data_IF_063548046137
#
_entry.id   IF_063548046137
#
_cell.length_a   1.000
_cell.length_b   1.000
_cell.length_c   1.000
_cell.angle_alpha   90.00
_cell.angle_beta   90.00
_cell.angle_gamma   90.00
#
_symmetry.space_group_name_H-M   'P 1'
#
loop_
_entity.id
_entity.type
_entity.pdbx_description
1 polymer ?
#
# COMPACT_ATOMS: atom_id res chain seq x y z
N UNK A 1 6.28 12.25 13.85
CA UNK A 1 5.76 11.42 12.54
C UNK A 1 5.57 9.94 12.52
N UNK A 2 3.98 9.04 12.76
CA UNK A 2 4.35 8.04 12.94
C UNK A 2 5.25 7.49 11.47
N UNK A 3 5.62 6.24 12.09
CA UNK A 3 7.02 5.61 11.38
C UNK A 3 6.02 4.64 9.97
N UNK A 4 5.23 4.25 9.70
CA UNK A 4 4.27 4.07 9.06
C UNK A 4 3.76 4.71 8.28
N UNK A 5 3.52 6.55 8.52
CA UNK A 5 3.10 7.34 7.66
C UNK A 5 4.75 7.39 7.00
N UNK A 6 6.03 7.59 7.69
CA UNK A 6 7.19 7.57 6.69
C UNK A 6 7.19 6.66 5.40
N UNK A 7 6.91 5.26 6.05
CA UNK A 7 7.04 4.28 5.27
C UNK A 7 6.05 4.11 4.17
N UNK A 8 4.73 4.61 4.34
CA UNK A 8 3.88 5.01 3.25
C UNK A 8 4.16 6.01 2.18
N UNK A 9 4.80 7.38 2.83
CA UNK A 9 4.93 8.04 2.31
C UNK A 9 6.42 7.88 0.98
N UNK A 10 7.17 7.04 1.50
CA UNK A 10 8.23 6.88 0.52
C UNK A 10 7.69 5.97 -0.30
N UNK A 11 6.92 5.10 -0.02
CA UNK A 11 6.36 3.74 -0.98
C UNK A 11 5.57 4.07 -2.15
N UNK A 12 4.68 5.36 -1.44
CA UNK A 12 3.91 6.61 -2.56
C UNK A 12 4.27 6.99 -3.50
N UNK A 13 5.46 7.84 -3.35
CA UNK A 13 6.10 8.57 -4.53
C UNK A 13 7.69 7.81 -4.96
N UNK A 14 7.44 6.13 -4.70
CA UNK A 14 8.80 5.18 -5.65
C UNK A 14 8.09 4.73 -6.64
N UNK A 15 8.66 4.96 -7.75
CA UNK A 15 8.39 4.32 -9.04
C UNK A 15 8.16 2.95 -8.95
N UNK A 16 7.88 2.20 -8.07
CA UNK A 16 7.52 0.58 -7.82
C UNK A 16 8.64 -0.18 -8.18
N UNK A 17 9.96 0.23 -7.76
CA UNK A 17 11.57 -0.74 -8.26
C UNK A 17 10.91 -2.46 -7.59
N UNK A 18 10.36 -2.74 -6.81
CA UNK A 18 9.78 -4.07 -5.85
C UNK A 18 8.66 -4.73 -7.74
N UNK A 19 8.40 -3.90 -8.55
CA UNK A 19 7.41 -4.85 -9.17
C UNK A 19 8.08 -5.92 -9.94
N UNK A 20 9.09 -6.50 -10.49
CA UNK A 20 10.08 -7.51 -10.99
C UNK A 20 9.63 -8.50 -9.90
N UNK A 21 9.06 -8.47 -8.19
CA UNK A 21 9.03 -9.38 -7.50
C UNK A 21 6.95 -9.80 -7.77
N UNK A 22 6.27 -9.24 -8.32
CA UNK A 22 5.12 -9.40 -8.51
C UNK A 22 5.14 -10.22 -9.85
N UNK A 23 4.23 -11.83 -9.61
CA UNK A 23 4.98 -12.42 -10.55
C UNK A 23 3.52 -12.23 -12.11
N UNK A 24 4.35 -12.28 -13.88
CA UNK A 24 3.89 -11.96 -15.02
C UNK A 24 2.69 -12.23 -15.15
N UNK A 25 2.01 -14.02 -14.64
CA UNK A 25 1.13 -14.34 -14.51
C UNK A 25 0.00 -14.17 -13.72
N UNK A 26 -0.25 -13.51 -13.18
CA UNK A 26 -1.19 -13.14 -11.97
C UNK A 26 -1.92 -12.42 -12.73
N UNK A 27 -3.41 -12.63 -11.80
CA UNK A 27 -4.63 -12.36 -12.82
C UNK A 27 -4.94 -11.00 -12.69
N UNK A 28 -4.55 -10.34 -12.04
CA UNK A 28 -4.57 -8.89 -11.47
C UNK A 28 -3.35 -8.20 -12.01
N UNK A 29 -3.02 -7.38 -12.73
CA UNK A 29 -1.80 -6.84 -12.62
C UNK A 29 -2.49 -5.47 -12.83
N UNK A 30 -3.37 -4.61 -11.95
CA UNK A 30 -3.23 -3.35 -12.39
C UNK A 30 -3.02 -2.29 -11.96
N UNK A 31 -2.04 -1.50 -12.21
CA UNK A 31 -1.56 -0.40 -11.63
C UNK A 31 -1.89 0.43 -10.21
N UNK A 32 -3.38 0.51 -10.19
CA UNK A 32 -4.00 0.75 -9.00
C UNK A 32 -3.84 -0.47 -7.52
N UNK A 33 -3.05 -1.01 -7.97
CA UNK A 33 -3.12 -2.52 -6.61
C UNK A 33 -1.39 -2.19 -7.00
N UNK A 34 -0.73 -1.46 -7.27
CA UNK A 34 0.57 -1.96 -6.60
C UNK A 34 1.05 -0.86 -5.17
N UNK A 35 2.00 -1.50 -4.58
CA UNK A 35 2.76 -1.04 -3.23
C UNK A 35 2.41 0.35 -3.20
N UNK A 36 2.70 0.91 -4.12
CA UNK A 36 2.57 2.52 -4.29
C UNK A 36 1.22 2.73 -4.50
N UNK A 37 0.82 2.79 -5.15
CA UNK A 37 -0.55 3.09 -5.31
C UNK A 37 -1.81 2.79 -3.79
N UNK A 38 -1.06 1.99 -3.43
CA UNK A 38 -2.38 1.06 -2.09
C UNK A 38 -1.65 2.20 -1.13
N UNK A 39 -0.04 2.47 -0.65
CA UNK A 39 0.10 3.60 0.08
C UNK A 39 -0.12 4.77 -0.19
N UNK A 40 -0.56 5.31 -1.67
CA UNK A 40 -1.01 6.50 -1.79
C UNK A 40 -2.66 6.55 -1.22
N UNK A 41 -3.58 5.65 -1.31
CA UNK A 41 -4.83 5.38 -1.14
C UNK A 41 -4.69 5.80 0.36
N UNK A 42 -3.89 4.99 1.00
CA UNK A 42 -4.01 5.08 2.10
C UNK A 42 -4.02 6.57 2.94
N UNK A 43 -2.67 6.87 2.57
CA UNK A 43 -2.14 7.80 3.04
C UNK A 43 -3.75 9.13 2.55
N UNK A 44 -4.33 9.14 1.81
CA UNK A 44 -5.68 9.67 1.12
C UNK A 44 -6.75 9.67 2.37
N UNK A 45 -6.98 8.18 2.38
CA UNK A 45 -7.63 7.59 3.64
C UNK A 45 -7.34 8.48 5.33
N UNK A 46 -6.11 8.56 5.57
CA UNK A 46 -5.35 9.23 6.91
C UNK A 46 -6.10 10.30 7.09
N UNK A 47 -5.72 10.98 5.50
CA UNK A 47 -5.71 12.80 5.59
C UNK A 47 -6.93 12.91 5.17
N UNK A 48 -8.08 12.21 5.41
CA UNK A 48 -9.82 12.58 5.13
C UNK A 48 -10.01 13.04 3.65
N UNK A 49 -9.26 12.60 2.66
CA UNK A 49 -9.14 13.53 1.46
C UNK A 49 -10.10 12.23 0.73
N UNK A 50 -10.04 10.93 1.10
CA UNK A 50 -11.04 9.91 0.66
C UNK A 50 -11.45 8.89 1.52
N UNK A 51 -13.04 8.96 1.43
CA UNK A 51 -13.72 8.12 2.63
C UNK A 51 -13.28 6.75 2.60
N UNK A 52 -13.30 5.53 3.74
CA UNK A 52 -13.28 4.62 4.21
C UNK A 52 -14.70 4.01 3.76
N UNK A 53 -14.84 4.10 2.70
CA UNK A 53 -16.06 3.17 2.01
C UNK A 53 -15.91 1.41 1.38
N UNK A 54 -16.80 1.35 1.00
CA UNK A 54 -16.73 -0.12 0.62
C UNK A 54 -15.70 -0.39 -0.48
N UNK A 55 -15.70 0.81 -1.82
CA UNK A 55 -14.96 0.27 -2.73
C UNK A 55 -13.29 0.74 -2.51
N UNK A 56 -13.30 1.29 -1.59
CA UNK A 56 -11.87 1.75 -0.68
C UNK A 56 -11.29 0.80 0.11
N UNK A 57 -12.28 0.13 0.72
CA UNK A 57 -11.69 -0.99 1.30
C UNK A 57 -11.70 -2.47 0.51
N UNK A 58 -12.18 -2.52 -0.62
CA UNK A 58 -11.73 -3.63 -1.81
C UNK A 58 -10.65 -3.34 -2.27
N UNK A 59 -10.25 -1.87 -2.70
CA UNK A 59 -8.80 -1.50 -2.84
C UNK A 59 -7.89 -2.05 -2.11
N UNK A 60 -8.09 -1.55 -0.80
CA UNK A 60 -6.88 -1.69 -0.07
C UNK A 60 -6.83 -3.45 0.24
N UNK A 61 -8.15 -4.09 -0.02
CA UNK A 61 -7.98 -5.37 0.13
C UNK A 61 -6.78 -5.93 -1.01
N UNK A 62 -6.40 -5.41 -1.76
CA UNK A 62 -5.74 -6.27 -3.37
C UNK A 62 -4.40 -6.35 -3.02
N UNK A 63 -3.75 -7.25 -1.60
CA UNK A 63 -2.58 -7.05 -1.22
C UNK A 63 -1.23 -7.74 -2.10
N UNK A 64 -1.32 -8.63 -2.97
CA UNK A 64 -0.92 -9.26 -3.77
C UNK A 64 0.56 -8.71 -3.84
N UNK A 65 0.25 -7.76 -4.54
CA UNK A 65 1.59 -6.91 -5.21
C UNK A 65 2.25 -6.29 -3.83
N UNK A 66 1.84 -6.10 -2.60
CA UNK A 66 1.93 -5.70 -1.63
C UNK A 66 3.38 -6.62 -0.70
N UNK A 67 2.38 -7.30 -0.66
CA UNK A 67 3.05 -9.02 -0.13
C UNK A 67 4.25 -9.41 -0.81
N UNK A 68 4.15 -9.27 -2.18
CA UNK A 68 5.63 -9.72 -3.32
C UNK A 68 6.41 -8.86 -2.91
N UNK A 69 6.24 -7.84 -2.36
CA UNK A 69 7.26 -6.98 -2.25
C UNK A 69 8.14 -6.73 -0.99
N UNK A 70 7.73 -7.75 -0.05
CA UNK A 70 8.45 -7.99 0.94
C UNK A 70 9.88 -8.61 0.48
N UNK A 71 10.83 -8.20 1.25
CA UNK A 71 12.48 -8.39 0.79
C UNK A 71 12.96 -7.83 -0.71
N UNK A 72 11.98 -7.60 -1.50
CA UNK A 72 11.80 -6.33 -2.67
C UNK A 72 11.97 -5.15 -2.72
N UNK A 73 12.14 -4.50 -1.84
CA UNK A 73 11.94 -3.19 -1.47
C UNK A 73 13.36 -2.31 -1.49
N UNK A 74 13.91 -1.71 -2.26
CA UNK A 74 15.19 -1.12 -2.24
C UNK A 74 14.81 -0.02 -1.11
N UNK A 75 14.34 0.27 -0.68
CA UNK A 75 14.21 0.87 1.13
C UNK A 75 14.19 0.14 1.95
N UNK A 76 14.17 -1.12 1.73
CA UNK A 76 14.04 -2.28 3.33
C UNK A 76 12.61 -1.80 3.84
N UNK A 77 11.96 -1.37 3.29
CA UNK A 77 10.24 -1.04 3.96
C UNK A 77 9.54 -2.50 3.77
N UNK A 78 8.77 -2.80 4.33
CA UNK A 78 7.87 -3.64 4.91
C UNK A 78 6.50 -2.97 4.64
N UNK A 79 6.13 -2.68 3.40
CA UNK A 79 4.83 -1.95 3.49
C UNK A 79 3.48 -3.03 3.49
N UNK A 80 3.31 -4.06 4.13
CA UNK A 80 2.34 -4.52 4.31
C UNK A 80 2.08 -4.37 5.44
N UNK A 81 3.34 -4.47 6.26
CA UNK A 81 3.30 -3.89 8.01
C UNK A 81 2.83 -2.59 7.96
N UNK A 82 3.16 -1.59 7.33
CA UNK A 82 2.85 -0.11 7.22
C UNK A 82 1.36 0.16 7.17
N UNK A 83 0.96 -0.54 5.98
CA UNK A 83 -0.59 -0.72 5.74
C UNK A 83 -1.30 -1.13 6.53
N UNK A 84 -1.26 -1.85 7.69
CA UNK A 84 -1.99 -2.69 8.50
C UNK A 84 -2.00 -2.15 9.89
N UNK A 85 -0.71 -1.63 10.41
CA UNK A 85 -0.32 -0.09 11.55
C UNK A 85 -1.73 1.16 11.02
N UNK A 86 -1.23 1.60 9.60
CA UNK A 86 -1.95 2.94 9.33
C UNK A 86 -3.63 2.83 9.27
N UNK A 87 -3.71 1.26 8.64
CA UNK A 87 -5.50 0.98 9.05
C UNK A 87 -6.24 0.87 10.36
N UNK A 88 -5.22 0.18 10.95
CA UNK A 88 -5.72 -0.19 12.64
C UNK A 88 -6.11 0.82 13.08
N UNK A 89 -5.16 1.85 12.69
CA UNK A 89 -5.44 3.69 13.35
C UNK A 89 -6.46 4.34 13.22
N UNK A 90 -6.78 3.77 11.53
CA UNK A 90 -7.49 4.89 10.90
C UNK A 90 -9.21 4.38 11.10
N UNK A 91 -9.42 3.33 11.34
CA UNK A 91 -10.44 2.51 11.34
C UNK A 91 -11.24 2.82 13.03
N UNK A 92 -12.15 3.76 13.22
CA UNK A 92 -13.07 3.55 14.72
C UNK A 92 -13.93 2.61 14.63
N UNK A 93 -13.86 1.75 15.14
CA UNK A 93 -15.21 0.21 15.66
C UNK A 93 -16.41 0.66 15.18
#
# INVERSE_FOLDING_TARGET
MSEYINALTICAYCPNTCRPSYAANEDVQIESQTPSALSLITLAVLKKRLPMDEDTRAALGRRAAANASIGHCTYGLNIPVALDAALAEGTPA
#
